data_IF_654301299078
#
_entry.id   IF_654301299078
#
_cell.length_a   1.000
_cell.length_b   1.000
_cell.length_c   1.000
_cell.angle_alpha   90.00
_cell.angle_beta   90.00
_cell.angle_gamma   90.00
#
_symmetry.space_group_name_H-M   'P 1'
#
loop_
_entity.id
_entity.type
_entity.pdbx_description
1 polymer ?
#
# COMPACT_ATOMS: atom_id res chain seq x y z
N UNK A 1 -15.34 -27.65 8.37
CA UNK A 1 -16.77 -28.66 8.38
C UNK A 1 -17.60 -26.78 8.14
N UNK A 2 -18.59 -27.26 7.88
CA UNK A 2 -19.45 -26.09 7.07
C UNK A 2 -20.20 -25.85 8.63
N UNK A 3 -20.13 -24.50 8.54
CA UNK A 3 -21.18 -23.77 9.74
C UNK A 3 -22.41 -23.88 9.93
N UNK A 4 -23.01 -24.99 9.12
CA UNK A 4 -24.25 -25.47 9.06
C UNK A 4 -24.29 -26.42 9.92
N UNK A 5 -23.51 -27.41 9.13
CA UNK A 5 -23.16 -28.89 10.25
C UNK A 5 -23.14 -28.71 11.77
N UNK A 6 -22.54 -27.87 12.23
CA UNK A 6 -22.37 -27.57 13.92
C UNK A 6 -23.50 -26.56 14.40
N UNK A 7 -24.17 -25.89 13.39
CA UNK A 7 -25.81 -25.55 13.70
C UNK A 7 -26.58 -26.82 14.58
N UNK A 8 -26.92 -27.73 13.03
CA UNK A 8 -27.74 -29.24 13.07
C UNK A 8 -27.14 -29.85 13.78
N UNK A 9 -25.67 -30.25 14.73
CA UNK A 9 -25.34 -30.90 15.37
C UNK A 9 -25.69 -29.68 16.97
N UNK A 10 -25.86 -28.84 17.28
CA UNK A 10 -25.84 -27.99 18.69
C UNK A 10 -27.78 -28.14 18.37
N UNK A 11 -28.64 -28.12 17.68
CA UNK A 11 -30.17 -28.64 17.41
C UNK A 11 -30.10 -30.21 17.83
N UNK A 12 -29.38 -31.11 17.97
CA UNK A 12 -29.79 -32.44 18.15
C UNK A 12 -29.31 -32.50 19.15
N UNK A 13 -28.23 -31.98 19.91
CA UNK A 13 -27.78 -31.95 21.18
C UNK A 13 -28.76 -31.39 22.52
N UNK A 14 -29.46 -30.18 21.65
CA UNK A 14 -30.87 -29.62 22.68
C UNK A 14 -31.47 -30.06 22.73
N UNK A 15 -31.84 -31.38 21.89
CA UNK A 15 -33.18 -32.18 21.61
C UNK A 15 -34.19 -31.80 20.91
N UNK A 16 -33.84 -31.35 19.96
CA UNK A 16 -34.95 -31.07 18.69
C UNK A 16 -35.15 -32.07 17.80
N UNK A 17 -36.56 -32.28 17.66
CA UNK A 17 -36.66 -32.88 16.77
C UNK A 17 -36.05 -33.01 15.43
N UNK A 18 -35.34 -34.34 15.04
CA UNK A 18 -34.85 -34.78 13.98
C UNK A 18 -35.40 -34.01 12.41
N UNK A 19 -36.79 -34.95 12.63
CA UNK A 19 -37.80 -34.28 11.85
C UNK A 19 -38.09 -33.00 11.39
N UNK A 20 -38.20 -32.05 12.33
CA UNK A 20 -38.11 -30.57 12.66
C UNK A 20 -37.33 -29.97 11.57
N UNK A 21 -35.87 -30.60 12.35
CA UNK A 21 -34.36 -30.22 11.47
C UNK A 21 -34.24 -29.90 10.06
N UNK A 22 -34.78 -31.26 9.75
CA UNK A 22 -34.84 -32.05 8.44
C UNK A 22 -35.90 -31.20 7.10
N UNK A 23 -37.03 -30.66 7.85
CA UNK A 23 -38.08 -29.92 7.28
C UNK A 23 -37.76 -28.36 7.19
N UNK A 24 -36.69 -27.88 8.18
CA UNK A 24 -36.30 -26.60 7.92
C UNK A 24 -35.10 -26.38 7.55
N UNK A 25 -34.38 -27.48 7.42
CA UNK A 25 -33.18 -27.13 6.47
C UNK A 25 -33.71 -27.45 4.95
N UNK A 26 -34.43 -27.94 4.62
CA UNK A 26 -35.79 -28.46 3.33
C UNK A 26 -36.22 -26.79 3.06
N UNK A 27 -36.80 -26.31 3.66
CA UNK A 27 -37.25 -24.65 3.65
C UNK A 27 -36.07 -23.82 3.59
N UNK A 28 -35.15 -23.79 4.09
CA UNK A 28 -34.20 -22.76 4.03
C UNK A 28 -32.95 -23.21 2.45
N UNK A 29 -33.40 -24.01 2.27
CA UNK A 29 -32.74 -24.88 0.73
C UNK A 29 -33.32 -23.93 -0.30
N UNK A 30 -34.66 -23.98 0.22
CA UNK A 30 -35.30 -23.80 -1.19
C UNK A 30 -35.48 -21.77 -0.99
N UNK A 31 -35.04 -21.45 -0.35
CA UNK A 31 -34.38 -19.90 -0.21
C UNK A 31 -33.77 -19.37 -1.36
N UNK A 32 -34.52 -18.75 -2.55
CA UNK A 32 -33.56 -17.88 -3.29
C UNK A 32 -32.47 -17.12 -2.40
N UNK A 33 -30.89 -17.20 -2.68
CA UNK A 33 -29.89 -16.52 -1.50
C UNK A 33 -30.10 -14.95 -2.02
N UNK A 34 -31.25 -13.75 -0.91
CA UNK A 34 -31.50 -12.15 -1.59
C UNK A 34 -29.50 -12.01 -2.01
N UNK A 35 -29.33 -11.77 -3.44
CA UNK A 35 -28.48 -10.53 -3.51
C UNK A 35 -28.53 -9.45 -3.07
N UNK A 36 -28.04 -9.41 -1.73
CA UNK A 36 -27.63 -8.01 -1.28
C UNK A 36 -26.78 -7.28 -1.83
N UNK A 37 -26.95 -6.61 -2.80
CA UNK A 37 -26.04 -5.28 -3.69
C UNK A 37 -25.81 -4.36 -2.71
N UNK A 38 -24.13 -4.81 -2.21
CA UNK A 38 -24.18 -3.41 -1.45
C UNK A 38 -23.74 -2.44 -2.59
N UNK A 39 -24.48 -1.25 -2.32
CA UNK A 39 -24.87 -0.45 -3.30
C UNK A 39 -23.27 0.69 -2.75
N UNK A 40 -23.42 0.58 -1.50
CA UNK A 40 -22.17 1.12 -1.21
C UNK A 40 -21.06 0.52 -1.99
N UNK A 41 -20.54 -0.25 -1.91
CA UNK A 41 -19.79 -1.24 -2.73
C UNK A 41 -19.73 -1.09 -4.07
N UNK A 42 -20.67 -0.31 -5.03
CA UNK A 42 -21.00 -0.23 -6.46
C UNK A 42 -20.35 1.07 -6.65
N UNK A 43 -20.78 1.89 -5.93
CA UNK A 43 -20.83 3.50 -5.76
C UNK A 43 -19.40 3.74 -5.39
N UNK A 44 -18.68 3.22 -4.41
CA UNK A 44 -17.42 3.01 -4.48
C UNK A 44 -16.63 2.37 -5.99
N UNK A 45 -16.86 1.45 -6.80
CA UNK A 45 -16.61 0.77 -7.47
C UNK A 45 -16.67 1.53 -8.76
N UNK A 46 -17.72 2.90 -9.07
CA UNK A 46 -18.09 3.88 -9.79
C UNK A 46 -17.05 5.12 -9.56
N UNK A 47 -16.80 5.62 -8.63
CA UNK A 47 -16.23 6.38 -8.50
C UNK A 47 -14.59 6.26 -8.51
N UNK A 48 -14.16 5.22 -8.39
CA UNK A 48 -12.49 4.82 -9.10
C UNK A 48 -12.42 4.69 -10.61
N UNK A 49 -13.40 4.52 -11.47
CA UNK A 49 -13.46 3.87 -12.59
C UNK A 49 -13.83 5.60 -13.19
N UNK A 50 -14.19 6.53 -12.23
CA UNK A 50 -14.00 7.87 -13.07
C UNK A 50 -13.01 8.57 -12.72
N UNK A 51 -12.43 8.29 -11.76
CA UNK A 51 -10.98 8.83 -11.05
C UNK A 51 -9.84 8.47 -12.41
N UNK A 52 -9.97 7.08 -13.15
CA UNK A 52 -9.01 6.48 -14.08
C UNK A 52 -9.75 7.04 -15.20
N UNK A 53 -10.74 7.42 -15.45
CA UNK A 53 -10.89 8.16 -16.76
C UNK A 53 -10.40 9.54 -16.78
N UNK A 54 -10.17 10.36 -15.67
CA UNK A 54 -9.71 11.89 -15.76
C UNK A 54 -8.10 11.46 -15.10
N UNK A 55 -7.58 10.62 -15.09
CA UNK A 55 -6.07 10.27 -14.87
C UNK A 55 -5.45 9.76 -16.57
N UNK A 56 -6.34 9.11 -17.21
CA UNK A 56 -6.40 8.80 -18.46
C UNK A 56 -6.31 10.21 -19.36
N UNK A 57 -7.08 11.04 -19.36
CA UNK A 57 -7.52 12.07 -20.05
C UNK A 57 -6.66 12.98 -19.51
N UNK A 58 -6.03 13.44 -18.72
CA UNK A 58 -5.02 14.30 -18.43
C UNK A 58 -3.75 13.47 -18.85
N UNK A 59 -3.06 12.47 -19.01
CA UNK A 59 -1.72 11.81 -19.66
C UNK A 59 -2.32 12.11 -21.12
N UNK A 60 -3.62 12.59 -21.64
CA UNK A 60 -3.64 12.11 -23.22
C UNK A 60 -3.68 13.59 -23.51
N UNK A 61 -3.86 14.47 -22.44
CA UNK A 61 -3.71 16.00 -23.13
C UNK A 61 -2.12 16.69 -23.14
N UNK A 62 -1.78 15.69 -22.51
CA UNK A 62 -0.12 16.50 -22.48
C UNK A 62 0.94 15.44 -23.59
N UNK A 63 0.36 15.09 -24.21
CA UNK A 63 1.05 14.40 -25.63
C UNK A 63 0.87 15.41 -26.76
N UNK A 64 0.17 16.46 -26.80
CA UNK A 64 -0.43 17.24 -27.96
C UNK A 64 0.08 18.65 -27.73
N UNK A 65 1.28 19.32 -27.65
CA UNK A 65 1.88 20.43 -27.98
C UNK A 65 3.28 20.64 -28.31
N UNK A 66 3.73 19.75 -29.84
CA UNK A 66 5.11 20.26 -30.81
C UNK A 66 4.40 21.26 -31.34
N UNK A 67 4.90 22.31 -32.04
CA UNK A 67 4.85 22.91 -33.57
C UNK A 67 4.13 24.34 -33.60
N UNK A 68 5.84 25.18 -32.49
CA UNK A 68 6.20 26.57 -34.02
C UNK A 68 5.65 27.94 -33.54
N UNK A 69 6.95 28.67 -33.60
CA UNK A 69 6.82 30.06 -33.23
C UNK A 69 6.18 30.76 -34.71
N UNK A 70 5.89 31.91 -34.90
CA UNK A 70 6.66 33.43 -34.74
C UNK A 70 5.76 34.39 -34.82
N UNK A 71 6.34 35.73 -34.45
CA UNK A 71 6.10 37.01 -34.42
C UNK A 71 5.95 37.31 -36.32
N UNK A 72 5.50 38.70 -36.48
CA UNK A 72 6.35 40.08 -36.47
C UNK A 72 5.95 41.38 -35.93
N UNK A 73 6.53 41.90 -35.91
CA UNK A 73 6.95 43.36 -35.17
C UNK A 73 6.05 44.56 -36.05
N UNK A 74 5.87 45.60 -35.47
CA UNK A 74 5.02 46.74 -35.45
C UNK A 74 5.49 48.11 -34.59
N UNK A 75 5.88 48.94 -35.13
CA UNK A 75 6.96 50.18 -34.54
C UNK A 75 6.03 51.21 -32.98
N UNK A 76 7.05 52.03 -32.65
CA UNK A 76 6.96 52.73 -31.74
C UNK A 76 7.20 54.23 -32.22
N UNK A 77 6.39 55.30 -32.03
CA UNK A 77 7.59 56.49 -30.66
C UNK A 77 7.46 56.76 -29.58
N UNK A 78 7.54 56.96 -28.59
CA UNK A 78 7.86 57.97 -27.19
C UNK A 78 7.94 59.39 -27.86
N UNK A 79 7.88 60.64 -26.46
CA UNK A 79 7.10 60.38 -25.15
C UNK A 79 6.97 61.73 -24.90
N UNK A 80 5.79 62.69 -23.86
CA UNK A 80 7.19 63.02 -22.44
C UNK A 80 6.66 62.64 -21.66
N UNK A 81 7.90 62.39 -20.30
CA UNK A 81 7.45 62.08 -18.77
C UNK A 81 6.61 63.94 -18.35
N UNK A 82 6.22 63.77 -16.81
CA UNK A 82 7.05 63.62 -15.95
C UNK A 82 6.63 62.50 -14.57
N UNK A 83 7.12 62.28 -13.73
CA UNK A 83 7.42 61.58 -12.34
C UNK A 83 6.32 62.47 -11.19
N UNK A 84 5.90 61.59 -10.57
CA UNK A 84 6.11 62.40 -9.25
C UNK A 84 6.44 60.79 -8.25
N UNK A 85 7.20 60.69 -7.40
CA UNK A 85 7.77 59.79 -6.72
C UNK A 85 6.21 59.25 -6.20
N UNK A 86 5.56 58.20 -5.88
CA UNK A 86 4.75 58.14 -4.63
C UNK A 86 5.65 57.01 -3.94
N UNK A 87 6.55 57.27 -2.96
CA UNK A 87 6.42 56.37 -1.75
C UNK A 87 6.30 54.96 -1.75
N UNK A 88 7.34 54.14 -1.84
CA UNK A 88 7.30 52.72 -1.33
C UNK A 88 6.73 52.79 0.55
N UNK A 89 5.49 51.86 0.43
CA UNK A 89 4.68 51.91 1.84
C UNK A 89 6.04 51.12 2.24
N UNK A 90 6.14 51.05 3.51
CA UNK A 90 7.15 50.66 4.29
C UNK A 90 6.94 48.81 4.49
N UNK A 91 8.08 47.85 4.45
CA UNK A 91 8.24 46.57 4.20
C UNK A 91 7.38 46.02 5.29
N UNK A 92 6.27 45.19 5.83
CA UNK A 92 5.50 44.50 6.70
C UNK A 92 6.69 43.78 7.86
N UNK A 93 6.80 43.83 9.20
CA UNK A 93 8.13 43.74 10.06
C UNK A 93 8.06 42.38 9.86
N UNK A 94 9.43 41.58 10.06
CA UNK A 94 10.31 40.76 10.26
C UNK A 94 9.12 39.66 11.56
N UNK A 95 9.01 38.36 11.01
CA UNK A 95 8.93 37.65 11.97
C UNK A 95 7.57 36.75 12.76
N UNK A 96 6.79 36.94 11.96
CA UNK A 96 5.37 36.49 12.26
C UNK A 96 5.06 35.21 11.48
N UNK A 97 6.08 34.54 11.57
CA UNK A 97 5.43 33.04 10.92
C UNK A 97 4.39 32.60 11.14
N UNK A 98 3.18 32.51 10.74
CA UNK A 98 2.15 31.76 10.45
C UNK A 98 2.44 29.95 10.95
N UNK A 99 1.90 29.32 11.72
CA UNK A 99 2.42 28.24 12.22
C UNK A 99 2.66 27.02 10.78
N UNK A 100 3.28 26.94 10.28
CA UNK A 100 3.52 26.25 9.20
C UNK A 100 4.23 25.50 9.46
N UNK A 101 3.03 23.93 8.37
CA UNK A 101 3.64 22.59 9.17
C UNK A 101 5.24 22.49 8.98
N UNK A 102 6.03 23.30 7.85
CA UNK A 102 7.02 22.62 7.79
C UNK A 102 8.35 23.77 9.00
N UNK A 103 7.65 24.68 9.21
CA UNK A 103 8.09 25.19 10.90
C UNK A 103 8.24 24.38 11.53
N UNK A 104 7.34 23.44 12.07
CA UNK A 104 7.05 22.50 13.05
C UNK A 104 7.92 21.48 13.37
N UNK A 105 8.00 20.91 11.84
CA UNK A 105 9.52 19.68 11.65
C UNK A 105 10.43 20.04 11.47
N UNK A 106 10.97 21.45 11.08
CA UNK A 106 12.14 21.74 11.20
C UNK A 106 12.66 21.94 12.41
N UNK A 107 11.78 21.98 13.41
CA UNK A 107 12.39 22.20 14.81
C UNK A 107 12.90 20.69 15.27
N UNK A 108 12.75 19.61 14.33
CA UNK A 108 13.44 18.17 15.08
C UNK A 108 13.91 17.49 13.81
N UNK A 109 13.71 17.67 12.21
CA UNK A 109 14.31 17.50 11.49
C UNK A 109 14.82 18.00 10.54
N UNK A 110 15.83 17.77 9.92
CA UNK A 110 16.35 18.70 8.92
C UNK A 110 15.62 19.18 7.62
N UNK A 111 15.84 20.79 7.33
CA UNK A 111 14.88 20.97 6.45
C UNK A 111 14.65 20.17 4.65
N UNK A 112 15.47 19.48 4.43
CA UNK A 112 15.08 18.54 2.93
C UNK A 112 14.42 17.08 3.52
N UNK A 113 14.43 16.34 4.62
CA UNK A 113 13.76 16.07 5.08
C UNK A 113 12.13 16.50 5.44
N UNK A 114 11.91 17.38 6.11
CA UNK A 114 11.00 18.10 6.28
C UNK A 114 9.98 18.49 5.03
N UNK A 115 10.97 19.46 4.33
CA UNK A 115 10.03 18.72 3.01
C UNK A 115 9.51 17.82 2.35
N UNK A 116 10.58 16.92 2.27
CA UNK A 116 10.39 15.16 1.66
C UNK A 116 8.93 15.01 2.10
N UNK A 117 8.74 15.23 3.80
CA UNK A 117 8.05 14.26 4.49
C UNK A 117 6.06 15.35 3.60
N UNK A 118 6.37 16.51 3.94
CA UNK A 118 5.15 17.16 3.16
C UNK A 118 5.03 17.16 1.83
N UNK A 119 6.05 17.23 0.63
CA UNK A 119 5.55 16.34 -0.90
C UNK A 119 5.00 15.36 -0.19
N UNK A 120 5.40 13.63 0.13
CA UNK A 120 5.15 12.80 0.61
C UNK A 120 3.43 12.58 1.36
N UNK A 121 2.75 13.77 2.16
CA UNK A 121 1.95 13.62 2.04
C UNK A 121 1.02 14.46 1.02
N UNK A 122 1.23 15.24 0.93
CA UNK A 122 1.05 15.64 -0.74
C UNK A 122 0.50 14.76 -1.52
N UNK A 123 1.64 14.14 -2.12
CA UNK A 123 1.64 12.80 -3.27
C UNK A 123 0.42 11.97 -2.76
N UNK A 124 0.27 11.48 -1.28
CA UNK A 124 -0.70 10.90 -0.99
C UNK A 124 -2.50 11.19 -0.67
N UNK A 125 -2.24 12.65 -1.08
CA UNK A 125 -2.97 13.40 -1.14
C UNK A 125 -4.46 13.72 0.12
N UNK A 126 -3.30 13.62 1.73
CA UNK A 126 -3.62 14.15 2.61
C UNK A 126 -2.69 15.20 3.10
N UNK A 127 -3.08 16.32 2.61
CA UNK A 127 -1.86 17.61 3.27
C UNK A 127 -1.38 17.96 4.39
N UNK A 128 -0.50 18.05 5.04
CA UNK A 128 -0.47 18.11 6.31
C UNK A 128 -0.42 19.47 7.18
N UNK A 129 -1.47 18.90 8.14
CA UNK A 129 -2.17 20.43 8.67
C UNK A 129 -0.71 20.99 10.30
N UNK A 130 -0.29 22.31 10.27
CA UNK A 130 0.25 22.42 11.42
C UNK A 130 0.18 22.16 12.34
N UNK A 131 -1.13 21.87 12.90
CA UNK A 131 -1.38 20.85 14.10
C UNK A 131 -0.77 19.36 14.28
N UNK A 132 -1.17 18.83 13.10
CA UNK A 132 -0.66 17.52 12.47
C UNK A 132 0.74 17.40 12.42
N UNK A 133 1.88 18.64 12.22
CA UNK A 133 3.20 18.40 11.67
C UNK A 133 3.74 18.66 13.37
N UNK A 134 2.88 19.37 14.08
CA UNK A 134 3.43 19.69 15.31
C UNK A 134 2.98 18.22 16.47
N UNK A 135 2.06 17.11 16.55
CA UNK A 135 1.94 16.00 16.60
C UNK A 135 2.87 15.36 16.12
N UNK A 136 3.05 15.02 14.90
CA UNK A 136 4.26 14.53 14.44
C UNK A 136 5.86 14.77 15.17
N UNK A 137 6.01 15.64 15.23
CA UNK A 137 7.18 16.27 15.58
C UNK A 137 7.58 16.03 16.92
N UNK A 138 6.57 15.69 17.98
CA UNK A 138 6.60 15.66 18.87
C UNK A 138 6.81 13.87 19.74
N UNK A 139 6.29 13.37 18.36
CA UNK A 139 6.80 11.82 18.19
C UNK A 139 8.20 11.59 17.96
N UNK A 140 8.19 12.00 16.84
CA UNK A 140 9.92 12.18 16.26
C UNK A 140 11.00 12.44 17.83
N UNK A 141 10.91 13.63 18.14
CA UNK A 141 11.52 13.86 19.70
C UNK A 141 11.85 13.20 20.56
N UNK A 142 10.48 11.72 20.68
CA UNK A 142 11.05 10.72 21.30
C UNK A 142 11.77 9.60 20.55
N UNK A 143 11.91 9.52 19.18
CA UNK A 143 12.92 9.05 18.85
C UNK A 143 14.31 9.16 18.85
N UNK A 144 15.46 7.81 18.97
CA UNK A 144 16.70 8.57 18.98
C UNK A 144 17.35 9.05 17.77
N UNK A 145 16.45 8.32 16.66
CA UNK A 145 16.91 9.22 15.69
C UNK A 145 15.73 9.86 15.06
N UNK A 146 15.48 10.93 14.80
CA UNK A 146 14.20 11.53 14.04
C UNK A 146 14.32 11.48 12.63
N UNK A 147 15.28 11.61 12.26
CA UNK A 147 15.70 11.38 10.41
C UNK A 147 16.08 10.34 9.82
N UNK A 148 16.04 8.95 10.83
CA UNK A 148 16.16 8.23 10.15
C UNK A 148 14.12 7.41 10.22
N UNK A 149 13.31 7.98 11.40
CA UNK A 149 12.41 7.72 11.31
C UNK A 149 11.51 8.62 10.23
N UNK A 150 11.82 9.66 9.91
CA UNK A 150 11.18 10.71 9.03
C UNK A 150 11.12 9.64 7.70
N UNK A 151 12.44 9.14 7.57
CA UNK A 151 13.15 8.57 6.26
C UNK A 151 12.17 7.00 6.00
N UNK A 152 12.52 6.44 7.11
CA UNK A 152 11.19 5.24 6.90
C UNK A 152 9.58 5.55 6.74
N UNK A 153 9.80 6.51 7.55
CA UNK A 153 7.85 6.89 7.07
C UNK A 153 7.88 6.89 5.63
N UNK A 154 8.76 7.51 5.07
CA UNK A 154 8.39 7.95 3.36
C UNK A 154 8.33 7.06 2.85
N UNK A 155 9.10 5.84 3.12
CA UNK A 155 9.84 4.37 2.28
C UNK A 155 8.60 3.76 2.57
N UNK A 156 8.04 3.79 3.62
CA UNK A 156 6.75 2.68 4.24
C UNK A 156 5.00 3.41 3.76
N UNK A 157 5.04 4.63 3.26
CA UNK A 157 4.12 5.59 2.37
C UNK A 157 2.94 5.74 3.97
N UNK A 158 3.60 5.71 5.05
CA UNK A 158 3.04 6.14 6.48
C UNK A 158 2.22 7.31 6.70
N UNK A 159 1.22 7.52 7.04
CA UNK A 159 0.76 8.60 7.16
C UNK A 159 0.62 9.22 8.78
N UNK A 160 1.07 8.21 9.49
CA UNK A 160 1.30 8.03 10.98
C UNK A 160 2.57 7.55 11.29
N UNK A 161 3.05 7.89 12.42
CA UNK A 161 4.19 7.58 12.81
C UNK A 161 4.33 7.04 14.84
N UNK A 162 4.64 6.06 14.77
CA UNK A 162 4.59 5.46 16.51
C UNK A 162 5.96 4.87 16.53
N UNK A 163 6.31 4.88 17.62
CA UNK A 163 7.99 4.59 17.24
C UNK A 163 8.30 2.98 17.95
N UNK A 164 6.91 2.15 18.23
CA UNK A 164 7.15 0.54 18.36
C UNK A 164 7.06 0.29 16.58
N UNK A 165 6.23 0.96 15.91
CA UNK A 165 6.29 0.76 14.54
C UNK A 165 7.73 0.43 13.68
N UNK A 166 8.59 1.05 14.21
CA UNK A 166 10.27 0.79 13.87
C UNK A 166 10.73 -0.06 14.89
N UNK A 167 10.55 -0.30 16.01
CA UNK A 167 11.29 -1.49 16.55
C UNK A 167 10.56 -2.83 16.56
N UNK A 168 9.23 -3.07 15.78
CA UNK A 168 8.69 -4.03 15.84
C UNK A 168 9.09 -4.49 14.33
N UNK A 169 9.90 -3.77 13.39
CA UNK A 169 10.07 -3.85 12.58
C UNK A 169 11.40 -4.23 12.49
N UNK A 170 12.49 -3.40 13.40
CA UNK A 170 13.64 -4.09 13.54
C UNK A 170 13.82 -5.79 14.13
N UNK A 171 12.97 -5.62 14.80
CA UNK A 171 12.31 -6.86 15.35
C UNK A 171 12.33 -8.25 14.52
N UNK A 172 11.45 -8.03 13.19
CA UNK A 172 10.56 -8.70 12.67
C UNK A 172 12.09 -9.07 11.13
N UNK A 173 12.56 -7.78 11.10
CA UNK A 173 13.85 -8.49 10.16
C UNK A 173 14.95 -8.82 10.70
N UNK A 174 15.31 -10.02 11.97
CA UNK A 174 16.11 -10.40 12.63
C UNK A 174 14.88 -11.89 12.92
N UNK A 175 14.02 -12.19 12.33
CA UNK A 175 13.74 -13.52 12.84
C UNK A 175 12.82 -13.57 11.21
N UNK A 176 13.38 -14.78 10.45
CA UNK A 176 12.49 -15.60 9.63
C UNK A 176 11.47 -16.30 10.80
N UNK A 177 10.19 -15.21 10.42
CA UNK A 177 9.84 -15.98 11.67
C UNK A 177 8.63 -17.36 11.08
N UNK A 178 9.50 -18.58 11.23
CA UNK A 178 8.45 -19.60 10.96
C UNK A 178 7.36 -19.67 10.71
N UNK A 179 6.36 -19.71 9.90
CA UNK A 179 5.02 -19.77 9.98
C UNK A 179 4.84 -20.47 11.33
N UNK A 180 3.88 -19.85 12.41
CA UNK A 180 3.13 -20.07 13.39
C UNK A 180 3.21 -21.54 13.11
N UNK A 181 3.46 -22.79 14.01
CA UNK A 181 3.32 -23.95 14.16
C UNK A 181 1.95 -24.79 13.80
N UNK A 182 1.31 -24.45 12.35
CA UNK A 182 0.06 -24.87 12.40
C UNK A 182 -0.13 -26.29 12.16
N UNK A 183 -0.90 -27.15 13.23
CA UNK A 183 -1.42 -28.25 12.79
C UNK A 183 -1.41 -28.75 11.01
N UNK A 184 -0.69 -29.26 10.04
CA UNK A 184 -0.60 -29.78 8.83
C UNK A 184 -2.39 -30.11 8.69
N UNK A 185 -2.39 -29.29 7.90
CA UNK A 185 -4.25 -29.78 7.21
C UNK A 185 -4.24 -31.29 7.34
N UNK A 186 -5.51 -31.89 7.36
CA UNK A 186 -5.41 -33.20 7.09
C UNK A 186 -5.11 -33.20 5.71
N UNK A 187 -5.64 -32.41 4.60
CA UNK A 187 -5.55 -32.90 3.02
C UNK A 187 -3.84 -32.90 2.93
N UNK A 188 -3.22 -31.77 4.01
CA UNK A 188 -1.41 -31.65 3.44
C UNK A 188 -0.81 -33.00 4.10
N UNK A 189 -1.51 -33.47 5.26
CA UNK A 189 -0.89 -34.76 5.95
C UNK A 189 -1.27 -36.07 4.84
N UNK A 190 -2.03 -35.70 3.63
CA UNK A 190 -2.84 -36.95 3.38
C UNK A 190 -2.36 -37.02 2.12
N UNK A 191 -1.62 -35.30 1.37
CA UNK A 191 -0.39 -35.32 0.28
C UNK A 191 0.56 -35.99 0.73
N UNK A 192 1.10 -35.93 1.92
CA UNK A 192 2.47 -36.39 2.18
C UNK A 192 2.35 -37.71 2.49
N UNK A 193 1.51 -38.73 3.30
CA UNK A 193 1.65 -39.72 2.94
C UNK A 193 1.60 -40.41 1.82
N UNK A 194 0.01 -40.15 0.95
CA UNK A 194 0.37 -40.67 -0.67
C UNK A 194 1.73 -40.45 -1.02
N UNK A 195 2.46 -39.24 -0.86
CA UNK A 195 3.75 -39.03 -1.37
C UNK A 195 4.66 -39.95 -1.19
N UNK A 196 4.48 -40.35 0.24
CA UNK A 196 5.73 -41.56 1.07
C UNK A 196 5.23 -42.77 0.12
N UNK A 197 3.60 -42.88 0.47
CA UNK A 197 3.54 -44.40 -0.07
C UNK A 197 3.97 -44.66 -1.68
N UNK A 198 4.16 -43.60 -2.57
CA UNK A 198 4.37 -43.80 -3.90
C UNK A 198 6.08 -43.64 -4.04
N UNK A 199 6.95 -42.84 -3.09
CA UNK A 199 8.35 -43.07 -2.98
C UNK A 199 8.63 -44.65 -2.68
N UNK A 200 7.91 -45.22 -1.70
CA UNK A 200 8.60 -46.66 -1.08
C UNK A 200 8.20 -47.46 -2.19
N UNK A 201 6.70 -47.49 -2.94
CA UNK A 201 6.55 -48.22 -4.12
C UNK A 201 7.49 -47.87 -5.15
N UNK A 202 7.88 -47.03 -5.34
CA UNK A 202 8.62 -47.00 -6.79
C UNK A 202 10.59 -46.87 -6.24
N UNK A 203 10.43 -47.23 -5.04
CA UNK A 203 11.81 -47.27 -4.51
C UNK A 203 12.91 -46.26 -4.47
N UNK A 204 11.85 -44.89 -4.77
CA UNK A 204 13.01 -43.50 -4.56
C UNK A 204 13.29 -43.33 -3.62
N UNK A 205 14.34 -43.70 -2.74
CA UNK A 205 14.57 -43.48 -1.77
C UNK A 205 15.49 -41.56 -2.04
N UNK A 206 14.58 -40.84 -0.99
CA UNK A 206 14.93 -39.25 -0.90
C UNK A 206 16.32 -39.02 -0.48
N UNK A 207 17.13 -40.15 -0.28
CA UNK A 207 18.43 -40.13 0.16
C UNK A 207 19.57 -40.57 -0.72
N UNK A 208 19.08 -40.81 -2.32
CA UNK A 208 20.42 -41.30 -2.59
C UNK A 208 20.37 -39.71 -3.44
N UNK A 209 21.73 -39.66 -3.30
CA UNK A 209 22.92 -38.57 -3.49
C UNK A 209 22.70 -38.73 -5.23
N UNK A 210 21.70 -38.19 -5.52
CA UNK A 210 22.24 -37.76 -7.23
C UNK A 210 23.52 -36.82 -7.54
N UNK A 211 24.40 -37.42 -6.72
CA UNK A 211 25.84 -37.22 -7.36
C UNK A 211 25.88 -37.69 -8.90
N UNK A 212 26.57 -36.58 -9.53
CA UNK A 212 27.52 -36.62 -10.44
C UNK A 212 26.70 -37.27 -11.89
N UNK A 213 25.70 -35.91 -12.64
CA UNK A 213 26.35 -35.35 -13.54
C UNK A 213 25.40 -34.58 -14.07
N UNK A 214 25.64 -33.29 -13.75
CA UNK A 214 25.41 -31.98 -14.46
C UNK A 214 26.18 -32.03 -15.81
N UNK A 215 25.87 -32.49 -16.85
CA UNK A 215 26.24 -32.72 -17.80
C UNK A 215 26.17 -30.48 -18.08
N UNK A 216 27.41 -30.65 -17.85
CA UNK A 216 28.31 -29.47 -18.13
C UNK A 216 28.60 -29.40 -19.18
N UNK A 217 27.60 -28.54 -20.49
CA UNK A 217 27.61 -28.76 -21.95
C UNK A 217 28.71 -26.92 -21.68
N UNK A 218 29.71 -27.09 -21.84
CA UNK A 218 30.97 -25.94 -21.52
C UNK A 218 30.25 -25.44 -23.09
N UNK A 219 30.48 -24.40 -23.31
CA UNK A 219 30.40 -23.17 -24.59
C UNK A 219 30.95 -23.35 -26.01
N UNK A 220 31.64 -24.60 -25.79
CA UNK A 220 31.98 -25.39 -27.22
C UNK A 220 30.99 -26.21 -28.25
N UNK A 221 30.20 -26.71 -27.94
CA UNK A 221 29.48 -27.87 -28.28
C UNK A 221 28.30 -27.86 -29.04
N UNK A 222 28.15 -26.52 -29.63
CA UNK A 222 27.21 -25.64 -30.87
C UNK A 222 28.39 -25.62 -31.82
N UNK A 223 29.05 -27.20 -32.45
CA UNK A 223 29.10 -27.18 -33.73
C UNK A 223 28.59 -27.97 -34.83
N UNK A 224 27.35 -27.37 -35.71
CA UNK A 224 26.32 -27.59 -36.76
C UNK A 224 26.91 -29.47 -37.20
N UNK A 225 25.97 -29.76 -37.62
CA UNK A 225 25.53 -30.89 -38.27
C UNK A 225 23.88 -30.65 -38.92
#
# INVERSE_FOLDING_TARGET
MSAVADLIADMVRAGVDPDLIGRTAAALSEREPVKIVDEQAARRRAKDRDRKRLRNSAESADSAEDLNLSSPKGSSPTPPSPKPLQSIPPSPPKGGSSPTPKSELEAVLDADRADAVIQHRQKIRKPLTAHAAKLLAGKFRRCPDANAAADAMIANGWQGFEIEWMENRSASRHQPQAPPNKPKSEFMQHQDDVQRVLDEATGRSRNDEFTGSTFDLGPRDYRAG
#
